data_IF_474799490030
#
_entry.id   IF_474799490030
#
_cell.length_a   1.000
_cell.length_b   1.000
_cell.length_c   1.000
_cell.angle_alpha   90.00
_cell.angle_beta   90.00
_cell.angle_gamma   90.00
#
_symmetry.space_group_name_H-M   'P 1'
#
loop_
_entity.id
_entity.type
_entity.pdbx_description
1 polymer ?
#
# COMPACT_ATOMS: atom_id res chain seq x y z
N UNK A 1 -0.09 54.89 96.78
CA UNK A 1 0.55 53.54 97.70
C UNK A 1 0.54 52.50 97.41
N UNK A 2 1.81 51.82 96.80
CA UNK A 2 2.40 50.11 96.38
C UNK A 2 1.39 49.65 95.45
N UNK A 3 2.72 48.96 94.84
CA UNK A 3 3.39 48.12 94.67
C UNK A 3 3.30 46.65 95.09
N UNK A 4 2.71 45.73 94.00
CA UNK A 4 3.39 44.14 94.21
C UNK A 4 3.36 43.58 93.25
N UNK A 5 4.17 43.13 92.09
CA UNK A 5 5.08 42.23 91.30
C UNK A 5 3.65 41.53 90.96
N UNK A 6 3.52 40.38 89.44
CA UNK A 6 3.88 39.54 88.68
C UNK A 6 4.20 39.17 87.36
N UNK A 7 4.99 38.60 86.72
CA UNK A 7 5.84 38.73 85.16
C UNK A 7 4.51 37.80 84.76
N UNK A 8 4.72 38.94 83.27
CA UNK A 8 3.96 38.78 81.77
C UNK A 8 4.45 37.36 81.02
N UNK A 9 3.43 36.55 80.60
CA UNK A 9 4.10 35.30 79.94
C UNK A 9 2.87 35.22 78.55
N UNK A 10 3.98 35.58 77.49
CA UNK A 10 3.29 35.00 76.50
C UNK A 10 1.97 35.54 75.48
N UNK A 11 2.62 35.93 74.69
CA UNK A 11 1.64 35.83 73.53
C UNK A 11 1.70 34.94 72.60
N UNK A 12 0.57 34.40 71.73
CA UNK A 12 0.33 33.35 71.19
C UNK A 12 0.82 33.78 69.25
N UNK A 13 1.29 33.31 68.74
CA UNK A 13 1.25 32.30 67.64
C UNK A 13 0.58 33.33 66.08
N UNK A 14 2.47 33.83 65.31
CA UNK A 14 2.00 33.97 63.97
C UNK A 14 3.00 33.14 63.09
N UNK A 15 2.91 31.90 62.95
CA UNK A 15 3.72 30.93 61.91
C UNK A 15 3.45 31.25 60.61
N UNK A 16 4.65 32.64 59.64
CA UNK A 16 4.63 32.54 58.52
C UNK A 16 5.68 31.39 57.79
N UNK A 17 4.62 30.62 57.44
CA UNK A 17 5.35 29.20 56.91
C UNK A 17 6.10 29.96 55.35
N UNK A 18 7.47 30.33 55.00
CA UNK A 18 8.04 30.38 54.05
C UNK A 18 7.87 29.38 53.28
N UNK A 19 7.11 28.94 52.39
CA UNK A 19 6.89 28.03 51.16
C UNK A 19 7.65 28.65 49.96
N UNK A 20 8.86 27.82 50.30
CA UNK A 20 10.13 27.46 49.05
C UNK A 20 9.07 27.12 48.08
N UNK A 21 8.94 27.73 46.74
CA UNK A 21 8.16 27.12 45.55
C UNK A 21 9.46 26.52 44.94
N UNK A 22 9.79 25.37 45.02
CA UNK A 22 10.95 24.97 43.97
C UNK A 22 9.86 25.21 42.18
N UNK A 23 10.10 25.84 41.58
CA UNK A 23 9.19 25.85 40.30
C UNK A 23 10.17 24.57 39.77
N UNK A 24 8.59 23.38 39.97
CA UNK A 24 9.57 22.25 39.03
C UNK A 24 9.48 22.77 37.68
N UNK A 25 11.03 22.96 37.25
CA UNK A 25 11.05 23.13 36.08
C UNK A 25 10.38 22.16 35.24
N UNK A 26 9.16 22.80 34.48
CA UNK A 26 8.35 22.02 33.24
C UNK A 26 9.62 21.40 32.55
N UNK A 27 9.50 20.34 31.91
CA UNK A 27 10.88 19.64 31.41
C UNK A 27 10.79 20.43 29.72
N UNK A 28 11.57 20.93 29.57
CA UNK A 28 11.41 22.13 28.35
C UNK A 28 11.67 20.81 27.24
N UNK A 29 10.03 21.37 26.31
CA UNK A 29 10.11 20.47 25.10
C UNK A 29 11.55 19.75 24.38
N UNK A 30 11.79 18.42 24.32
CA UNK A 30 13.06 18.28 23.99
C UNK A 30 13.72 19.02 22.55
N UNK A 31 14.79 19.47 22.84
CA UNK A 31 15.22 20.55 21.68
C UNK A 31 15.52 19.58 20.28
N UNK A 32 15.09 17.93 20.31
CA UNK A 32 15.56 17.58 19.06
C UNK A 32 14.36 17.38 18.42
N UNK A 33 14.81 18.54 16.80
CA UNK A 33 14.04 18.36 15.79
C UNK A 33 14.80 17.84 14.91
N UNK A 34 14.25 16.29 14.21
CA UNK A 34 14.80 15.65 13.16
C UNK A 34 13.15 15.91 11.68
N UNK A 35 13.88 16.44 10.92
CA UNK A 35 12.72 16.02 9.69
C UNK A 35 13.38 14.69 8.93
N UNK A 36 12.62 13.46 9.44
CA UNK A 36 12.50 12.53 8.06
C UNK A 36 11.92 12.60 6.90
N UNK A 37 12.24 12.26 5.86
CA UNK A 37 11.54 11.86 4.60
C UNK A 37 11.80 10.28 3.97
N UNK A 38 11.37 9.64 3.53
CA UNK A 38 9.98 10.18 3.57
C UNK A 38 9.06 10.70 5.01
N UNK A 39 7.86 11.06 4.60
CA UNK A 39 6.81 11.19 6.46
C UNK A 39 6.82 10.29 6.72
N UNK A 40 6.52 10.54 8.46
CA UNK A 40 5.23 9.61 8.97
C UNK A 40 4.04 9.06 8.09
N UNK A 41 3.73 7.92 7.56
CA UNK A 41 2.32 7.52 6.94
C UNK A 41 2.97 8.14 5.46
N UNK A 42 3.53 8.64 4.84
CA UNK A 42 3.81 8.64 3.58
C UNK A 42 3.67 6.83 2.68
N UNK A 43 3.33 7.36 1.43
CA UNK A 43 2.08 6.60 0.65
C UNK A 43 3.03 6.70 -0.76
N UNK A 44 3.19 5.77 -1.86
CA UNK A 44 3.46 5.84 -2.82
C UNK A 44 4.46 6.42 -3.02
N UNK A 45 5.83 6.06 -1.95
CA UNK A 45 7.18 6.22 -2.24
C UNK A 45 7.84 5.88 -3.26
N UNK A 46 8.95 6.08 -4.05
CA UNK A 46 9.24 5.35 -5.17
C UNK A 46 10.23 4.34 -4.24
N UNK A 47 10.35 3.00 -5.08
CA UNK A 47 11.02 2.10 -4.73
C UNK A 47 12.52 2.03 -4.54
N UNK A 48 12.90 2.98 -5.33
CA UNK A 48 14.40 3.62 -5.43
C UNK A 48 14.92 4.86 -4.60
N UNK A 49 13.68 5.28 -3.87
CA UNK A 49 13.91 7.10 -3.23
C UNK A 49 15.14 6.40 -2.00
N UNK A 50 15.63 7.48 -1.76
CA UNK A 50 16.49 7.58 -0.25
C UNK A 50 15.69 8.19 0.75
N UNK A 51 16.23 7.70 1.73
CA UNK A 51 15.55 8.10 3.06
C UNK A 51 16.10 9.26 3.62
N UNK A 52 16.34 10.46 3.66
CA UNK A 52 16.65 11.34 4.67
C UNK A 52 16.49 11.85 6.12
N UNK A 53 17.18 12.32 6.84
CA UNK A 53 16.76 12.85 8.07
C UNK A 53 18.08 14.10 8.20
N UNK A 54 17.18 15.07 8.36
CA UNK A 54 18.08 16.75 8.63
C UNK A 54 18.13 16.94 10.04
N UNK A 55 18.93 17.23 11.07
CA UNK A 55 19.02 18.16 11.83
C UNK A 55 18.61 19.30 12.31
N UNK A 56 18.27 19.92 13.23
CA UNK A 56 18.05 21.17 13.32
C UNK A 56 19.15 22.11 14.01
N UNK A 57 20.33 20.84 14.82
CA UNK A 57 21.15 21.79 15.78
C UNK A 57 22.10 20.74 15.43
N UNK A 58 23.26 20.71 15.89
CA UNK A 58 24.35 20.39 16.26
C UNK A 58 24.58 19.06 16.84
N UNK A 59 25.19 18.25 16.49
CA UNK A 59 24.65 16.67 17.21
C UNK A 59 26.36 16.36 17.45
N UNK A 60 26.14 15.28 18.31
CA UNK A 60 27.51 14.92 18.54
C UNK A 60 27.32 13.14 18.80
N UNK A 61 28.21 12.14 19.08
CA UNK A 61 28.05 11.05 19.77
C UNK A 61 27.98 11.00 21.03
N UNK A 62 27.14 10.23 22.10
CA UNK A 62 26.79 10.18 23.22
C UNK A 62 28.66 9.91 23.72
N UNK A 63 29.37 9.55 23.31
CA UNK A 63 30.79 9.49 23.43
C UNK A 63 31.56 10.69 23.06
N UNK A 64 31.24 11.56 22.49
CA UNK A 64 31.95 12.90 22.26
C UNK A 64 33.12 12.92 20.93
N UNK A 65 32.49 11.33 20.65
CA UNK A 65 33.60 11.12 19.34
C UNK A 65 32.74 11.67 17.80
N UNK A 66 33.65 12.06 16.53
CA UNK A 66 32.98 12.51 15.56
C UNK A 66 32.52 11.59 14.70
N UNK A 67 31.12 11.93 14.20
CA UNK A 67 30.27 10.98 13.51
C UNK A 67 30.64 10.87 12.25
N UNK A 68 30.98 9.43 12.12
CA UNK A 68 31.29 9.00 10.63
C UNK A 68 29.93 8.20 9.91
N UNK A 69 30.14 7.91 8.64
CA UNK A 69 28.99 7.22 7.96
C UNK A 69 29.18 5.42 8.58
N UNK A 70 29.99 5.45 8.80
CA UNK A 70 30.16 4.03 9.57
C UNK A 70 29.39 3.82 11.35
N UNK A 71 29.43 5.38 11.91
CA UNK A 71 28.96 5.68 12.75
C UNK A 71 27.31 5.41 13.01
N UNK A 72 26.84 5.60 11.86
CA UNK A 72 24.92 5.55 11.66
C UNK A 72 24.88 4.18 11.55
N UNK A 73 25.62 3.34 11.27
CA UNK A 73 24.86 1.71 10.74
C UNK A 73 24.91 0.71 12.32
N UNK A 74 24.74 1.78 13.08
CA UNK A 74 24.95 1.35 15.01
C UNK A 74 23.37 2.62 15.30
N UNK A 75 23.26 3.60 14.66
CA UNK A 75 22.25 4.21 15.11
C UNK A 75 21.20 4.30 14.73
N UNK A 76 20.87 3.93 13.35
CA UNK A 76 19.59 3.92 12.77
C UNK A 76 19.37 2.21 12.59
N UNK A 77 18.08 2.47 12.09
CA UNK A 77 17.49 0.82 12.36
C UNK A 77 16.36 1.19 10.44
N UNK A 78 16.50 0.36 9.65
CA UNK A 78 15.64 0.01 8.39
C UNK A 78 14.87 -1.44 8.56
N UNK A 79 13.73 -1.51 8.42
CA UNK A 79 13.06 -2.67 8.72
C UNK A 79 11.71 -2.56 8.10
N UNK A 80 11.69 -4.12 7.17
CA UNK A 80 10.27 -4.74 6.94
C UNK A 80 8.85 -4.33 7.80
N UNK A 81 7.63 -4.89 7.08
CA UNK A 81 6.35 -4.72 7.76
C UNK A 81 6.38 -6.47 9.00
N UNK A 82 7.11 -6.82 8.23
CA UNK A 82 7.51 -8.07 9.12
C UNK A 82 8.54 -8.26 9.81
N UNK A 83 9.35 -7.08 10.29
CA UNK A 83 10.40 -6.04 11.40
C UNK A 83 11.39 -7.62 11.12
N UNK A 84 12.18 -7.59 9.45
CA UNK A 84 12.96 -7.90 9.09
C UNK A 84 14.16 -6.83 8.78
N UNK A 85 14.82 -7.35 9.18
CA UNK A 85 16.52 -5.90 8.95
C UNK A 85 16.36 -5.48 7.45
N UNK A 86 16.17 -4.80 6.97
CA UNK A 86 16.34 -4.71 5.28
C UNK A 86 17.99 -3.54 5.48
N UNK A 87 18.76 -4.13 3.98
CA UNK A 87 20.36 -3.81 4.56
C UNK A 87 20.58 -2.45 3.65
N UNK A 88 21.44 -1.58 4.34
CA UNK A 88 21.09 -0.15 3.53
C UNK A 88 22.68 0.96 3.88
N UNK A 89 23.01 1.22 2.93
CA UNK A 89 24.12 1.88 3.03
C UNK A 89 23.86 3.82 3.91
N UNK A 90 24.99 4.18 4.03
CA UNK A 90 24.64 5.69 4.87
C UNK A 90 25.62 6.46 4.51
N UNK A 91 25.63 8.00 3.80
CA UNK A 91 26.50 9.07 3.96
C UNK A 91 26.25 9.97 4.70
N UNK A 92 26.76 10.81 5.67
CA UNK A 92 26.56 12.23 6.51
C UNK A 92 27.28 12.60 5.64
N UNK A 93 26.51 14.09 6.40
CA UNK A 93 26.88 15.68 5.55
C UNK A 93 26.84 16.64 6.60
N UNK A 94 28.29 16.61 7.21
CA UNK A 94 27.76 17.44 8.57
C UNK A 94 27.97 19.16 8.81
N UNK A 95 28.19 19.48 7.50
CA UNK A 95 27.64 20.56 7.12
C UNK A 95 26.16 20.94 7.16
N UNK A 96 25.71 20.48 6.29
CA UNK A 96 23.97 20.08 6.31
C UNK A 96 23.21 19.53 7.24
N UNK A 97 24.11 18.30 7.81
CA UNK A 97 23.44 18.08 9.24
C UNK A 97 22.30 17.02 8.62
N UNK A 98 22.91 16.57 7.91
CA UNK A 98 21.79 15.53 7.23
C UNK A 98 22.57 14.02 6.74
N UNK A 99 22.02 13.19 7.00
CA UNK A 99 21.87 11.47 6.68
C UNK A 99 21.39 11.25 5.23
N UNK A 100 21.49 10.61 4.24
CA UNK A 100 21.45 10.12 3.71
C UNK A 100 21.58 8.34 3.99
N UNK A 101 20.26 7.99 3.59
CA UNK A 101 20.11 5.88 4.20
C UNK A 101 19.58 5.74 2.82
N UNK A 102 20.47 4.85 2.64
CA UNK A 102 20.28 4.32 0.65
C UNK A 102 19.98 2.81 1.20
N UNK A 103 18.53 1.76 1.27
CA UNK A 103 18.42 0.84 1.13
C UNK A 103 19.47 0.20 -0.12
N UNK A 104 19.84 -1.28 0.01
CA UNK A 104 20.75 -1.82 -0.81
C UNK A 104 19.89 -2.49 -1.81
N UNK A 105 19.67 -2.30 -2.37
CA UNK A 105 19.05 -2.32 -4.16
C UNK A 105 17.67 -1.78 -3.45
N UNK A 106 16.48 -1.89 -4.60
CA UNK A 106 15.48 -1.69 -4.43
C UNK A 106 14.73 -2.07 -3.27
N UNK A 107 13.70 -0.92 -2.52
CA UNK A 107 12.50 -1.50 -1.99
C UNK A 107 11.32 -2.31 -2.65
N UNK A 108 11.09 -3.58 -2.22
CA UNK A 108 9.66 -4.17 -2.29
C UNK A 108 8.71 -3.40 -2.70
N UNK A 109 8.12 -3.10 -3.70
CA UNK A 109 6.76 -2.50 -4.31
C UNK A 109 5.47 -2.96 -3.16
N UNK A 110 5.00 -1.88 -3.21
CA UNK A 110 3.60 -1.51 -1.92
C UNK A 110 3.48 -2.48 -0.86
N UNK A 111 5.11 -2.16 -0.01
CA UNK A 111 5.01 -2.90 1.02
C UNK A 111 5.77 -1.37 2.41
N UNK A 112 5.21 -1.98 3.67
CA UNK A 112 5.30 -0.82 4.40
C UNK A 112 6.83 -1.10 5.30
N UNK A 113 7.77 0.19 5.40
CA UNK A 113 9.04 0.04 6.08
C UNK A 113 8.72 1.07 7.12
N UNK A 114 9.56 0.51 8.15
CA UNK A 114 10.16 1.54 9.46
C UNK A 114 11.56 1.83 9.00
N UNK A 115 11.74 3.10 9.33
CA UNK A 115 12.88 3.07 9.84
C UNK A 115 13.03 3.99 11.07
N UNK A 116 14.45 4.00 11.86
CA UNK A 116 14.09 4.35 13.49
C UNK A 116 15.16 5.13 13.52
N UNK A 117 15.38 6.27 14.16
CA UNK A 117 16.56 6.71 15.19
C UNK A 117 16.45 6.47 16.36
N UNK A 118 17.49 5.03 16.94
CA UNK A 118 17.53 4.84 18.36
C UNK A 118 17.87 5.83 19.05
N UNK A 119 17.46 5.68 20.49
CA UNK A 119 17.52 6.72 21.42
C UNK A 119 18.72 6.64 22.39
N UNK A 120 19.40 7.31 22.56
CA UNK A 120 20.30 7.73 23.73
C UNK A 120 21.51 7.30 23.03
N UNK A 121 21.83 7.41 21.30
CA UNK A 121 23.02 7.29 21.10
C UNK A 121 23.92 8.80 20.48
N UNK A 122 23.05 9.82 20.24
CA UNK A 122 23.38 10.92 19.66
C UNK A 122 23.19 11.64 21.27
N UNK A 123 23.88 12.92 21.27
CA UNK A 123 23.60 14.34 22.54
C UNK A 123 23.91 15.26 21.04
N UNK A 124 23.11 16.47 21.83
CA UNK A 124 22.80 17.86 21.58
C UNK A 124 23.81 19.16 22.01
N UNK A 125 23.37 19.99 21.46
CA UNK A 125 25.05 21.03 22.00
C UNK A 125 24.66 21.11 23.47
N UNK A 126 23.78 21.18 24.33
CA UNK A 126 23.19 20.80 25.59
C UNK A 126 23.53 20.37 26.13
N UNK A 127 24.06 18.71 25.61
CA UNK A 127 24.22 17.00 26.06
C UNK A 127 22.96 16.57 26.34
N UNK A 128 22.39 16.95 25.65
CA UNK A 128 20.48 16.45 26.14
C UNK A 128 20.46 14.89 25.29
N UNK A 129 20.36 13.62 25.79
CA UNK A 129 20.38 12.88 24.44
C UNK A 129 18.98 12.67 23.76
N UNK A 130 19.20 12.14 22.29
CA UNK A 130 18.46 11.80 21.48
C UNK A 130 16.94 10.76 22.04
N UNK A 131 15.37 11.22 22.04
CA UNK A 131 14.63 10.54 22.05
C UNK A 131 14.82 9.00 20.84
N UNK A 132 14.30 8.27 21.04
CA UNK A 132 13.71 7.22 19.88
C UNK A 132 12.83 8.17 18.82
N UNK A 133 12.97 8.30 18.00
CA UNK A 133 12.22 8.86 16.74
C UNK A 133 12.13 7.95 15.64
N UNK A 134 10.76 7.50 15.25
CA UNK A 134 10.54 6.15 13.93
C UNK A 134 9.48 6.51 13.29
N UNK A 135 9.28 6.73 12.34
CA UNK A 135 8.33 6.82 10.58
C UNK A 135 8.57 5.28 10.43
N UNK A 136 6.97 5.23 9.64
CA UNK A 136 6.68 4.38 8.71
C UNK A 136 6.44 4.88 7.12
N UNK A 137 7.09 4.63 6.37
CA UNK A 137 5.76 4.86 4.93
C UNK A 137 5.88 3.37 3.88
N UNK A 138 5.19 3.73 2.57
CA UNK A 138 4.53 2.30 2.17
C UNK A 138 5.34 2.86 0.72
N UNK A 139 6.00 2.23 0.28
CA UNK A 139 6.23 2.33 -1.31
C UNK A 139 5.21 1.82 -2.22
N UNK A 140 5.53 2.67 -3.43
CA UNK A 140 4.20 2.09 -4.53
C UNK A 140 4.18 0.98 -4.56
N UNK A 141 2.74 0.75 -4.82
CA UNK A 141 2.10 -0.69 -5.30
C UNK A 141 2.64 -0.95 -6.83
N UNK A 142 2.68 -2.12 -7.49
CA UNK A 142 2.73 -2.54 -8.38
C UNK A 142 1.74 -1.90 -9.36
N UNK A 143 1.95 -1.03 -10.52
CA UNK A 143 0.86 -0.71 -11.33
C UNK A 143 0.29 -2.32 -12.41
N UNK A 144 -0.94 -3.01 -12.30
CA UNK A 144 -0.84 -3.62 -12.29
C UNK A 144 -1.59 -2.94 -14.42
N UNK A 145 -1.18 -3.53 -15.18
CA UNK A 145 -1.34 -2.96 -16.90
C UNK A 145 -1.70 -4.06 -17.75
N UNK A 146 -2.38 -5.46 -17.17
CA UNK A 146 -2.81 -6.77 -17.85
C UNK A 146 -3.98 -6.64 -17.63
N UNK A 147 -4.91 -6.22 -18.87
CA UNK A 147 -6.75 -6.49 -19.26
C UNK A 147 -6.91 -7.48 -19.50
N UNK A 148 -7.81 -8.27 -18.58
CA UNK A 148 -8.12 -9.43 -18.36
C UNK A 148 -8.60 -9.98 -19.66
N UNK A 149 -8.63 -11.52 -19.46
CA UNK A 149 -8.14 -12.44 -20.69
C UNK A 149 -9.87 -13.66 -20.32
N UNK A 150 -9.93 -14.34 -20.90
CA UNK A 150 -11.27 -15.74 -21.17
C UNK A 150 -10.42 -16.43 -21.43
N UNK A 151 -10.30 -17.26 -21.25
CA UNK A 151 -10.44 -18.61 -22.24
C UNK A 151 -11.65 -19.28 -22.84
N UNK A 152 -11.68 -19.10 -24.50
CA UNK A 152 -12.91 -19.24 -24.62
C UNK A 152 -13.20 -21.19 -25.16
N UNK A 153 -14.01 -21.77 -24.71
CA UNK A 153 -14.69 -22.90 -25.15
C UNK A 153 -15.63 -23.10 -25.92
N UNK A 154 -15.62 -24.18 -26.99
CA UNK A 154 -15.06 -24.73 -27.39
C UNK A 154 -13.97 -24.02 -27.68
N UNK A 155 -12.32 -24.58 -28.12
CA UNK A 155 -11.11 -23.63 -28.35
C UNK A 155 -11.05 -23.26 -29.85
N UNK A 156 -10.02 -22.46 -30.34
CA UNK A 156 -10.22 -21.97 -31.43
C UNK A 156 -9.48 -23.01 -32.35
N UNK A 157 -10.33 -23.36 -33.77
CA UNK A 157 -10.79 -24.49 -34.75
C UNK A 157 -11.20 -26.03 -34.09
N UNK A 158 -11.82 -25.70 -33.35
CA UNK A 158 -12.43 -26.86 -32.91
C UNK A 158 -13.23 -27.70 -33.83
N UNK A 159 -13.57 -28.80 -33.92
CA UNK A 159 -14.53 -29.58 -35.24
C UNK A 159 -15.12 -30.28 -34.19
N UNK A 160 -16.62 -30.72 -35.11
CA UNK A 160 -17.37 -32.22 -34.37
C UNK A 160 -17.76 -31.23 -33.42
N UNK A 161 -18.26 -30.13 -32.89
CA UNK A 161 -18.65 -29.63 -31.82
C UNK A 161 -20.17 -30.19 -31.68
N UNK A 162 -20.66 -30.33 -30.88
CA UNK A 162 -22.04 -31.38 -30.37
C UNK A 162 -22.96 -30.14 -30.72
N UNK A 163 -24.11 -30.02 -31.45
CA UNK A 163 -25.30 -29.66 -31.87
C UNK A 163 -25.78 -28.56 -30.42
N UNK A 164 -25.32 -28.79 -29.59
CA UNK A 164 -26.41 -28.80 -28.61
C UNK A 164 -25.00 -28.34 -27.29
N UNK A 165 -23.89 -28.21 -27.85
CA UNK A 165 -22.35 -27.68 -26.64
C UNK A 165 -22.55 -25.93 -26.68
N UNK A 166 -22.36 -25.93 -24.94
CA UNK A 166 -22.36 -24.55 -24.78
C UNK A 166 -21.36 -24.27 -24.91
N UNK A 167 -21.08 -22.80 -25.19
CA UNK A 167 -19.83 -22.20 -25.67
C UNK A 167 -19.58 -21.46 -23.93
N UNK A 168 -18.21 -21.31 -23.64
CA UNK A 168 -17.98 -21.04 -22.07
C UNK A 168 -16.39 -19.99 -22.32
N UNK A 169 -16.99 -18.93 -21.71
CA UNK A 169 -15.86 -17.72 -21.45
C UNK A 169 -15.08 -17.56 -20.17
N UNK A 170 -13.73 -18.44 -19.29
CA UNK A 170 -13.83 -18.12 -18.42
C UNK A 170 -12.40 -17.50 -18.16
N UNK A 171 -12.56 -16.70 -17.23
CA UNK A 171 -12.02 -15.56 -16.94
C UNK A 171 -10.77 -15.79 -16.01
N UNK A 172 -9.62 -15.62 -16.10
CA UNK A 172 -8.00 -15.88 -15.05
C UNK A 172 -8.49 -14.89 -13.86
N UNK A 173 -8.83 -14.10 -13.94
CA UNK A 173 -9.02 -13.13 -12.96
C UNK A 173 -10.75 -12.99 -12.84
N UNK A 174 -10.68 -11.73 -11.82
CA UNK A 174 -12.44 -10.80 -11.57
C UNK A 174 -12.79 -9.74 -12.41
N UNK A 175 -13.70 -9.87 -12.64
CA UNK A 175 -14.05 -8.92 -13.99
C UNK A 175 -15.21 -8.20 -13.23
N UNK A 176 -15.68 -6.85 -13.67
CA UNK A 176 -16.94 -6.15 -13.20
C UNK A 176 -16.70 -5.40 -14.79
N UNK A 177 -18.23 -4.83 -14.83
CA UNK A 177 -18.85 -4.03 -16.32
C UNK A 177 -17.89 -2.72 -16.08
N UNK A 178 -17.39 -2.12 -17.04
CA UNK A 178 -16.93 -0.52 -17.08
C UNK A 178 -18.03 0.67 -17.14
N UNK A 179 -19.27 0.01 -17.13
CA UNK A 179 -20.21 0.74 -16.89
C UNK A 179 -20.43 1.27 -15.23
N UNK A 180 -20.19 0.75 -14.73
CA UNK A 180 -20.38 -0.02 -13.12
C UNK A 180 -21.92 -0.41 -12.37
N UNK A 181 -22.46 -0.99 -13.38
CA UNK A 181 -23.51 -1.67 -13.50
C UNK A 181 -22.94 -3.48 -12.69
N UNK A 182 -23.68 -3.99 -12.03
CA UNK A 182 -23.74 -5.14 -11.54
C UNK A 182 -23.75 -6.26 -12.57
N UNK A 183 -22.00 -6.82 -13.10
CA UNK A 183 -22.24 -8.10 -13.77
C UNK A 183 -23.04 -8.89 -13.47
N UNK A 184 -23.93 -9.90 -14.40
CA UNK A 184 -24.84 -10.35 -13.78
C UNK A 184 -25.55 -11.23 -15.09
N UNK A 185 -26.44 -12.30 -15.27
CA UNK A 185 -26.73 -13.01 -16.67
C UNK A 185 -27.70 -11.82 -17.25
N UNK A 186 -28.42 -10.87 -16.47
CA UNK A 186 -29.03 -9.63 -16.86
C UNK A 186 -28.52 -8.49 -17.77
N UNK A 187 -27.04 -8.66 -17.38
CA UNK A 187 -26.09 -7.57 -18.31
C UNK A 187 -25.27 -7.97 -19.20
N UNK A 188 -24.93 -9.41 -18.63
CA UNK A 188 -24.24 -10.01 -20.21
C UNK A 188 -24.46 -10.24 -21.14
N UNK A 189 -25.81 -10.17 -21.69
CA UNK A 189 -25.95 -10.16 -23.14
C UNK A 189 -25.62 -9.33 -24.01
N UNK A 190 -24.44 -8.51 -23.75
CA UNK A 190 -24.25 -7.66 -25.03
C UNK A 190 -22.33 -8.02 -24.61
N UNK A 191 -21.83 -8.35 -24.23
CA UNK A 191 -20.70 -8.80 -23.77
C UNK A 191 -20.37 -10.29 -24.86
N UNK A 192 -21.10 -10.79 -25.26
CA UNK A 192 -21.09 -12.07 -26.48
C UNK A 192 -21.34 -11.65 -27.65
N UNK A 193 -21.11 -11.59 -28.72
CA UNK A 193 -21.70 -12.15 -30.30
C UNK A 193 -21.10 -13.26 -30.49
N UNK A 194 -22.03 -13.92 -31.07
CA UNK A 194 -22.04 -15.08 -32.38
C UNK A 194 -22.53 -14.77 -33.37
N UNK A 195 -21.83 -15.58 -34.41
CA UNK A 195 -21.82 -15.10 -35.98
C UNK A 195 -21.75 -16.32 -36.49
N UNK A 196 -22.77 -16.93 -37.46
CA UNK A 196 -22.15 -17.66 -38.33
C UNK A 196 -20.90 -17.69 -39.26
N UNK A 197 -20.82 -18.72 -40.58
CA UNK A 197 -19.71 -18.29 -41.73
C UNK A 197 -20.10 -17.56 -42.76
N UNK A 198 -21.48 -17.52 -42.82
CA UNK A 198 -21.88 -15.95 -43.58
C UNK A 198 -21.77 -14.62 -43.01
N UNK A 199 -21.47 -14.44 -42.32
CA UNK A 199 -21.41 -13.44 -40.88
C UNK A 199 -22.70 -13.11 -40.27
N UNK A 200 -23.81 -13.87 -40.47
CA UNK A 200 -25.42 -13.61 -39.78
C UNK A 200 -24.83 -13.75 -37.98
N UNK A 201 -25.65 -13.08 -37.83
CA UNK A 201 -26.10 -12.98 -36.40
C UNK A 201 -26.75 -14.01 -35.76
N UNK A 202 -25.96 -15.14 -35.01
CA UNK A 202 -26.40 -16.22 -33.92
C UNK A 202 -27.46 -15.90 -33.09
N UNK A 203 -28.68 -16.08 -32.88
CA UNK A 203 -29.56 -16.07 -31.61
C UNK A 203 -29.02 -16.99 -30.64
N UNK A 204 -28.57 -15.70 -29.58
CA UNK A 204 -28.05 -16.63 -28.53
C UNK A 204 -28.72 -15.94 -26.81
N UNK A 205 -28.21 -16.84 -25.75
CA UNK A 205 -28.65 -16.37 -24.54
C UNK A 205 -27.12 -16.03 -23.80
N UNK A 206 -26.81 -15.42 -23.23
CA UNK A 206 -25.72 -15.37 -22.57
C UNK A 206 -25.77 -15.12 -20.65
N UNK A 207 -25.58 -16.12 -19.99
CA UNK A 207 -25.65 -16.13 -18.29
C UNK A 207 -24.08 -15.72 -17.99
N UNK A 208 -23.68 -15.59 -16.64
CA UNK A 208 -22.98 -15.43 -15.59
C UNK A 208 -22.62 -16.23 -14.29
N UNK A 209 -21.52 -16.58 -14.27
CA UNK A 209 -21.52 -17.37 -13.02
C UNK A 209 -20.02 -16.57 -12.42
N UNK A 210 -20.56 -16.31 -11.17
CA UNK A 210 -19.65 -15.06 -10.07
C UNK A 210 -18.45 -16.10 -9.94
N UNK A 211 -19.19 -17.35 -9.26
CA UNK A 211 -18.07 -18.08 -8.38
C UNK A 211 -16.73 -18.43 -9.24
N UNK A 212 -16.97 -18.56 -10.78
CA UNK A 212 -16.59 -19.33 -11.63
C UNK A 212 -15.66 -18.47 -12.76
N UNK A 213 -15.89 -17.18 -12.43
CA UNK A 213 -15.74 -15.97 -13.16
C UNK A 213 -16.39 -16.74 -14.64
N UNK A 214 -17.24 -17.15 -15.11
CA UNK A 214 -17.12 -17.73 -16.22
C UNK A 214 -19.00 -16.77 -17.37
N UNK A 215 -18.75 -16.45 -18.51
CA UNK A 215 -19.86 -16.37 -19.44
C UNK A 215 -20.04 -17.75 -19.82
N UNK A 216 -21.45 -18.15 -19.71
CA UNK A 216 -22.07 -19.05 -20.83
C UNK A 216 -22.82 -18.89 -21.75
N UNK A 217 -22.59 -18.90 -22.81
CA UNK A 217 -23.27 -18.75 -24.29
C UNK A 217 -23.52 -20.24 -24.95
N UNK A 218 -25.08 -19.69 -24.47
CA UNK A 218 -26.64 -20.79 -25.24
C UNK A 218 -27.06 -20.35 -26.55
N UNK A 219 -26.83 -21.38 -27.72
CA UNK A 219 -27.59 -20.73 -28.53
C UNK A 219 -29.21 -20.98 -28.65
N UNK A 220 -30.24 -20.35 -29.10
CA UNK A 220 -31.18 -20.32 -29.16
C UNK A 220 -31.58 -21.61 -29.93
N UNK A 221 -31.59 -22.53 -29.51
CA UNK A 221 -31.95 -23.73 -30.58
C UNK A 221 -30.76 -24.74 -30.22
N UNK A 222 -30.33 -25.21 -31.93
CA UNK A 222 -28.87 -26.04 -31.70
C UNK A 222 -28.24 -25.37 -32.76
N UNK A 223 -26.63 -25.91 -32.70
CA UNK A 223 -25.74 -25.26 -33.67
C UNK A 223 -26.48 -25.95 -34.88
N UNK A 224 -26.72 -25.23 -36.02
CA UNK A 224 -26.38 -26.08 -37.39
C UNK A 224 -25.43 -27.43 -38.08
N UNK A 225 -25.76 -28.39 -38.40
CA UNK A 225 -25.08 -29.22 -38.48
C UNK A 225 -24.00 -28.80 -39.36
N UNK A 226 -22.53 -29.00 -39.34
CA UNK A 226 -21.41 -28.76 -40.53
C UNK A 226 -21.64 -26.97 -40.61
N UNK A 227 -21.35 -26.39 -40.09
CA UNK A 227 -21.63 -25.34 -39.67
C UNK A 227 -20.46 -24.39 -39.33
N UNK A 228 -19.46 -23.35 -39.81
CA UNK A 228 -19.02 -22.40 -38.63
C UNK A 228 -19.05 -21.55 -37.83
N UNK A 229 -19.14 -21.14 -36.53
CA UNK A 229 -19.12 -20.31 -36.08
C UNK A 229 -18.35 -19.16 -35.48
N UNK A 230 -18.50 -18.21 -35.07
CA UNK A 230 -17.60 -17.27 -34.74
C UNK A 230 -17.89 -16.75 -33.61
N UNK A 231 -16.98 -16.83 -32.45
CA UNK A 231 -17.57 -16.21 -31.09
C UNK A 231 -16.17 -14.86 -31.03
N UNK A 232 -16.83 -14.01 -30.66
CA UNK A 232 -16.68 -12.74 -29.94
C UNK A 232 -17.19 -12.22 -28.50
N UNK A 233 -15.93 -12.20 -27.91
CA UNK A 233 -16.23 -11.63 -26.64
C UNK A 233 -15.73 -9.30 -27.10
N UNK A 234 -16.83 -8.88 -26.53
CA UNK A 234 -16.57 -7.66 -27.01
C UNK A 234 -15.97 -6.68 -26.19
N UNK A 235 -14.80 -6.13 -26.71
CA UNK A 235 -13.83 -5.40 -25.98
C UNK A 235 -14.40 -4.08 -25.27
N UNK A 236 -13.64 -3.67 -24.56
CA UNK A 236 -14.21 -2.49 -23.28
C UNK A 236 -15.63 -2.29 -22.75
N UNK A 237 -16.01 -3.68 -23.12
CA UNK A 237 -16.73 -4.33 -21.66
C UNK A 237 -16.95 -4.35 -20.52
N UNK A 238 -15.88 -4.77 -19.74
CA UNK A 238 -15.53 -6.04 -19.05
C UNK A 238 -14.02 -4.68 -18.74
N UNK A 239 -13.61 -4.71 -17.24
CA UNK A 239 -12.55 -3.97 -16.53
C UNK A 239 -12.28 -5.21 -15.73
N UNK A 240 -10.76 -5.19 -15.20
CA UNK A 240 -10.20 -5.63 -13.80
C UNK A 240 -10.36 -5.22 -12.58
N UNK A 241 -10.10 -5.19 -11.59
CA UNK A 241 -9.70 -4.33 -10.61
C UNK A 241 -8.60 -3.26 -10.35
N UNK A 242 -7.98 -3.52 -10.96
CA UNK A 242 -6.93 -2.31 -11.66
C UNK A 242 -7.57 -1.27 -12.43
N UNK A 243 -8.65 -1.36 -13.05
CA UNK A 243 -9.10 -0.46 -14.05
C UNK A 243 -8.89 -0.39 -15.81
N UNK A 244 -8.16 -1.81 -15.82
CA UNK A 244 -7.70 -2.40 -17.25
C UNK A 244 -8.63 -2.82 -18.04
N UNK A 245 -8.85 -2.12 -19.50
CA UNK A 245 -10.44 -2.94 -19.40
C UNK A 245 -9.95 -3.98 -20.30
N UNK A 246 -11.02 -4.67 -20.91
CA UNK A 246 -10.66 -5.69 -21.63
C UNK A 246 -10.22 -5.61 -22.95
N UNK A 247 -9.75 -6.64 -23.76
CA UNK A 247 -9.41 -6.56 -24.98
C UNK A 247 -10.42 -7.66 -25.56
N UNK A 248 -11.26 -6.99 -27.50
CA UNK A 248 -12.03 -7.76 -27.93
C UNK A 248 -10.78 -8.86 -28.29
N UNK A 249 -11.84 -10.54 -28.11
CA UNK A 249 -11.15 -11.65 -28.26
C UNK A 249 -12.60 -12.30 -29.14
N UNK A 250 -11.79 -13.43 -29.74
CA UNK A 250 -12.67 -14.31 -30.82
C UNK A 250 -12.08 -15.74 -30.85
N UNK A 251 -13.05 -16.51 -31.10
CA UNK A 251 -12.49 -18.09 -30.88
C UNK A 251 -13.68 -18.41 -32.42
N UNK A 252 -13.24 -19.57 -32.70
CA UNK A 252 -14.19 -20.06 -33.84
C UNK A 252 -14.04 -21.45 -33.68
N UNK A 253 -15.66 -22.33 -33.94
CA UNK A 253 -15.75 -23.55 -34.25
C UNK A 253 -16.43 -24.38 -35.11
N UNK A 254 -16.48 -25.64 -35.67
CA UNK A 254 -17.63 -25.63 -36.57
C UNK A 254 -18.32 -27.43 -35.80
N UNK A 255 -19.53 -26.82 -35.72
CA UNK A 255 -20.40 -28.15 -35.74
C UNK A 255 -19.95 -29.21 -36.50
N UNK A 256 -20.58 -30.56 -35.67
CA UNK A 256 -20.55 -31.85 -36.11
C UNK A 256 -21.98 -32.07 -36.81
N UNK A 257 -21.93 -33.54 -37.05
CA UNK A 257 -23.21 -34.06 -37.98
C UNK A 257 -24.42 -34.19 -36.75
N UNK A 258 -25.74 -34.50 -37.24
CA UNK A 258 -26.83 -34.12 -36.03
C UNK A 258 -26.60 -35.09 -34.92
#
# INVERSE_FOLDING_TARGET
MDVRRFWMQWVVMLGILLVFSHSAAAKEPSSWKVNILPQDKAVGVAVDDVITMTFSGAIQLKNSRDITDKSWLSLVQLVDEKKKKVAFAVKWNDSAKSLVIDPVGNLEAGKTYRVTLLAKKLKDARGELNPELSVAFATKAPVDNIAPQAVILPGHGAKQVKSGEKVTLQFAEEVALVSGETLSSKTAGKLVRVTDEQGRAVPHTVTWNKSKRTLTVKPKGKWQPHTSYHVHLVGGLLQDRAGNANNSQSSSFTSGAK
#
